data_IF_723858869833
#
_entry.id   IF_723858869833
#
_cell.length_a   1.000
_cell.length_b   1.000
_cell.length_c   1.000
_cell.angle_alpha   90.00
_cell.angle_beta   90.00
_cell.angle_gamma   90.00
#
_symmetry.space_group_name_H-M   'P 1'
#
loop_
_entity.id
_entity.type
_entity.pdbx_description
1 polymer ?
#
# COMPACT_ATOMS: atom_id res chain seq x y z
N UNK A 1 -1.58 14.45 18.87
CA UNK A 1 -1.09 12.83 18.40
C UNK A 1 -0.34 12.69 19.03
N UNK A 2 -0.13 11.59 20.10
CA UNK A 2 1.15 10.57 20.48
C UNK A 2 0.69 9.51 19.75
N UNK A 3 1.68 9.46 18.64
CA UNK A 3 1.82 8.16 17.85
C UNK A 3 2.66 6.73 19.20
N UNK A 4 2.72 5.94 19.00
CA UNK A 4 2.99 5.03 19.53
C UNK A 4 4.53 4.88 19.27
N UNK A 5 5.59 4.72 19.68
CA UNK A 5 7.12 5.23 19.21
C UNK A 5 7.69 3.38 18.90
N UNK A 6 7.43 3.55 17.61
CA UNK A 6 8.22 2.32 16.32
C UNK A 6 9.04 2.64 16.38
N UNK A 7 10.10 1.39 16.48
CA UNK A 7 11.54 1.86 15.70
C UNK A 7 11.13 0.75 14.43
N UNK A 8 12.28 1.31 13.24
CA UNK A 8 11.88 1.27 11.97
C UNK A 8 13.32 1.24 12.04
N UNK A 9 13.98 -0.20 10.82
CA UNK A 9 15.22 -0.73 10.34
C UNK A 9 14.83 -0.84 9.06
N UNK A 10 15.75 -1.35 8.39
CA UNK A 10 16.44 -2.12 7.11
C UNK A 10 17.26 -3.02 7.40
N UNK A 11 16.38 -4.33 6.75
CA UNK A 11 16.62 -5.80 6.68
C UNK A 11 17.37 -5.88 5.80
N UNK A 12 18.11 -6.67 5.70
CA UNK A 12 18.82 -7.14 4.16
C UNK A 12 18.57 -8.87 3.71
N UNK A 13 17.81 -8.99 3.24
CA UNK A 13 17.81 -10.13 2.85
C UNK A 13 18.38 -10.66 1.79
N UNK A 14 18.34 -12.76 1.81
CA UNK A 14 19.22 -12.94 1.36
C UNK A 14 18.71 -13.99 0.46
N UNK A 15 18.31 -14.28 -0.90
CA UNK A 15 17.76 -15.57 -1.29
C UNK A 15 18.93 -16.30 -2.89
N UNK A 16 18.29 -17.55 -2.19
CA UNK A 16 19.42 -18.40 -2.73
C UNK A 16 18.33 -19.25 -4.32
N UNK A 17 18.74 -19.03 -5.26
CA UNK A 17 18.06 -19.28 -6.46
C UNK A 17 19.03 -20.29 -7.96
N UNK A 18 18.41 -21.24 -8.00
CA UNK A 18 19.15 -21.98 -9.24
C UNK A 18 19.49 -21.22 -10.01
N UNK A 19 20.35 -21.37 -10.79
CA UNK A 19 20.94 -21.20 -11.96
C UNK A 19 20.04 -21.11 -13.23
N UNK A 20 19.95 -20.33 -14.14
CA UNK A 20 19.27 -20.40 -15.49
C UNK A 20 19.87 -21.66 -16.34
N UNK A 21 19.22 -22.06 -17.14
CA UNK A 21 19.55 -23.82 -17.86
C UNK A 21 20.77 -23.51 -18.64
N UNK A 22 21.08 -22.08 -18.68
CA UNK A 22 22.17 -21.80 -19.86
C UNK A 22 23.76 -21.11 -18.11
N UNK A 23 23.27 -21.42 -17.64
CA UNK A 23 24.54 -21.08 -15.92
C UNK A 23 24.71 -19.26 -16.39
N UNK A 24 23.99 -18.64 -16.99
CA UNK A 24 24.54 -17.45 -17.62
C UNK A 24 23.61 -16.29 -16.54
N UNK A 25 23.20 -16.77 -15.21
CA UNK A 25 22.06 -15.69 -14.33
C UNK A 25 21.35 -16.52 -13.41
N UNK A 26 20.73 -16.15 -13.09
CA UNK A 26 19.66 -16.69 -12.14
C UNK A 26 18.31 -17.20 -12.59
N UNK A 27 17.79 -18.25 -12.40
CA UNK A 27 16.44 -18.52 -13.58
C UNK A 27 15.26 -17.34 -12.49
N UNK A 28 15.20 -16.71 -14.00
CA UNK A 28 13.93 -15.56 -13.50
C UNK A 28 12.73 -15.78 -12.59
N UNK A 29 12.27 -17.33 -13.13
CA UNK A 29 10.80 -17.73 -13.33
C UNK A 29 10.86 -18.15 -12.24
N UNK A 30 11.82 -18.54 -11.10
CA UNK A 30 11.86 -18.99 -9.83
C UNK A 30 12.20 -17.90 -8.67
N UNK A 31 12.31 -16.36 -9.29
CA UNK A 31 12.68 -15.11 -7.94
C UNK A 31 11.39 -15.05 -7.77
N UNK A 32 11.87 -15.05 -5.78
CA UNK A 32 10.36 -14.79 -5.48
C UNK A 32 10.00 -13.52 -4.95
N UNK A 33 9.06 -13.26 -4.42
CA UNK A 33 8.63 -11.72 -3.83
C UNK A 33 8.34 -12.21 -2.52
N UNK A 34 9.24 -11.61 -1.54
CA UNK A 34 8.99 -11.24 -0.07
C UNK A 34 7.74 -10.32 0.23
N UNK A 35 6.77 -11.14 0.89
CA UNK A 35 5.23 -10.06 0.85
C UNK A 35 5.49 -9.26 2.23
N UNK A 36 4.59 -7.86 1.93
CA UNK A 36 4.46 -7.20 3.27
C UNK A 36 4.01 -8.18 3.82
N UNK A 37 4.44 -7.31 5.29
CA UNK A 37 3.09 -8.18 6.65
C UNK A 37 4.17 -9.25 6.94
N UNK A 38 5.45 -9.85 6.29
CA UNK A 38 6.11 -10.91 6.71
C UNK A 38 6.76 -11.02 8.02
N UNK A 39 7.17 -11.67 9.23
CA UNK A 39 7.78 -11.65 10.24
C UNK A 39 9.08 -12.24 10.61
N UNK A 40 9.47 -11.44 11.17
CA UNK A 40 10.75 -12.00 12.05
C UNK A 40 11.15 -11.70 13.28
N UNK A 41 11.96 -12.80 13.45
CA UNK A 41 12.53 -12.76 14.85
C UNK A 41 14.03 -12.23 14.89
N UNK A 42 14.37 -11.27 15.98
CA UNK A 42 15.87 -11.30 16.01
C UNK A 42 16.28 -12.34 17.05
N UNK A 43 17.65 -13.01 17.22
CA UNK A 43 18.24 -13.38 17.82
C UNK A 43 18.46 -12.48 19.40
N UNK A 44 18.26 -11.50 19.31
CA UNK A 44 17.81 -10.37 21.14
C UNK A 44 16.54 -10.36 21.45
N UNK A 45 15.50 -11.49 20.53
CA UNK A 45 14.12 -11.69 20.81
C UNK A 45 13.03 -10.27 20.40
N UNK A 46 13.33 -9.72 19.73
CA UNK A 46 12.40 -8.42 19.31
C UNK A 46 11.58 -8.82 17.81
N UNK A 47 10.77 -8.65 18.00
CA UNK A 47 10.01 -8.80 16.76
C UNK A 47 9.61 -7.74 15.78
N UNK A 48 10.12 -7.59 14.31
CA UNK A 48 9.74 -6.83 13.31
C UNK A 48 8.69 -7.42 12.40
N UNK A 49 7.93 -7.00 11.53
CA UNK A 49 7.02 -7.04 10.53
C UNK A 49 7.60 -5.80 9.01
N UNK A 50 7.60 -6.55 8.21
CA UNK A 50 8.38 -5.72 6.58
C UNK A 50 6.79 -5.14 6.25
N UNK A 51 7.32 -3.82 5.56
CA UNK A 51 5.91 -3.08 5.58
C UNK A 51 5.81 -2.40 4.26
N UNK A 52 7.02 -3.35 3.08
CA UNK A 52 6.51 -3.40 2.00
C UNK A 52 6.61 -4.71 1.32
N UNK A 53 6.44 -5.04 -0.20
CA UNK A 53 6.62 -6.39 -0.80
C UNK A 53 8.38 -5.94 -1.09
N UNK A 54 9.33 -7.36 -0.76
CA UNK A 54 10.57 -7.41 -1.19
C UNK A 54 10.85 -8.14 -2.33
N UNK A 55 10.77 -7.11 -3.39
CA UNK A 55 11.15 -7.69 -4.76
C UNK A 55 12.24 -8.30 -5.16
N UNK A 56 12.52 -9.10 -5.03
CA UNK A 56 14.38 -9.41 -5.46
C UNK A 56 14.68 -9.78 -6.98
N UNK A 57 13.70 -9.95 -8.10
CA UNK A 57 13.97 -9.57 -9.31
C UNK A 57 14.01 -7.86 -9.91
N UNK A 58 14.18 -6.87 -8.53
CA UNK A 58 14.31 -5.64 -8.74
C UNK A 58 15.70 -5.35 -9.74
N UNK A 59 15.67 -4.41 -10.53
CA UNK A 59 16.96 -3.86 -11.21
C UNK A 59 17.69 -3.00 -9.75
N UNK A 60 19.13 -3.28 -9.83
CA UNK A 60 19.30 -2.85 -8.31
C UNK A 60 19.92 -3.93 -7.69
N UNK A 61 19.39 -4.41 -7.70
CA UNK A 61 19.90 -5.96 -5.94
C UNK A 61 21.50 -6.61 -6.68
N UNK A 62 21.79 -6.83 -6.03
CA UNK A 62 22.96 -7.70 -6.01
C UNK A 62 23.13 -9.26 -6.03
N UNK A 63 23.51 -9.52 -7.35
CA UNK A 63 23.55 -10.98 -7.11
C UNK A 63 24.81 -11.67 -7.49
N UNK A 64 25.84 -12.27 -7.00
CA UNK A 64 26.32 -12.85 -6.43
C UNK A 64 26.41 -14.95 -6.91
N UNK A 65 27.18 -15.21 -7.40
CA UNK A 65 27.43 -16.57 -7.59
C UNK A 65 27.51 -17.26 -6.20
N UNK A 66 26.56 -18.39 -5.44
CA UNK A 66 26.04 -19.10 -4.33
C UNK A 66 26.83 -20.28 -4.49
N UNK A 67 26.69 -20.80 -5.64
CA UNK A 67 27.71 -22.09 -5.49
C UNK A 67 27.91 -22.44 -7.07
N UNK A 68 29.22 -23.41 -7.27
CA UNK A 68 29.31 -23.79 -8.75
C UNK A 68 29.66 -24.95 -8.92
N UNK A 69 29.74 -25.82 -10.08
CA UNK A 69 29.97 -27.19 -10.36
C UNK A 69 31.50 -27.04 -10.07
N UNK A 70 32.16 -28.19 -9.49
CA UNK A 70 33.48 -28.13 -8.65
C UNK A 70 34.52 -28.62 -9.93
N UNK A 71 33.84 -29.06 -11.07
CA UNK A 71 34.56 -29.70 -12.39
C UNK A 71 34.68 -28.71 -13.55
N UNK A 72 33.14 -28.39 -13.70
CA UNK A 72 33.16 -27.45 -14.93
C UNK A 72 33.58 -25.88 -14.27
N UNK A 73 33.15 -25.44 -13.31
CA UNK A 73 33.42 -23.85 -12.55
C UNK A 73 31.79 -23.49 -13.26
N UNK A 74 30.76 -23.86 -13.56
CA UNK A 74 29.36 -23.19 -14.01
C UNK A 74 28.87 -23.54 -12.82
N UNK A 75 28.27 -22.44 -12.79
CA UNK A 75 27.58 -21.38 -11.07
C UNK A 75 26.19 -22.73 -11.31
N UNK A 76 25.71 -23.32 -10.62
CA UNK A 76 24.71 -23.59 -10.03
C UNK A 76 23.45 -22.74 -9.77
N UNK A 77 24.25 -22.35 -8.65
CA UNK A 77 23.40 -21.32 -8.01
C UNK A 77 23.25 -19.93 -7.65
N UNK A 78 22.61 -18.80 -7.78
CA UNK A 78 22.98 -17.48 -7.31
C UNK A 78 22.56 -17.27 -6.12
N UNK A 79 23.06 -16.35 -5.44
CA UNK A 79 22.57 -15.39 -4.28
C UNK A 79 22.21 -14.08 -4.46
N UNK A 80 20.92 -13.73 -4.73
CA UNK A 80 20.18 -12.54 -4.79
C UNK A 80 19.55 -11.56 -3.43
N UNK A 81 21.09 -9.85 -3.24
CA UNK A 81 20.41 -9.48 -2.26
C UNK A 81 19.67 -8.54 -2.27
N UNK A 82 18.76 -8.73 -1.46
CA UNK A 82 17.57 -7.44 -1.38
C UNK A 82 17.41 -6.70 0.03
N UNK A 83 16.82 -5.44 -0.04
CA UNK A 83 16.76 -4.79 1.05
C UNK A 83 14.94 -4.24 1.20
N UNK A 84 14.57 -4.37 2.92
CA UNK A 84 13.55 -4.19 2.96
C UNK A 84 12.94 -3.39 4.19
N UNK A 85 12.11 -2.55 4.47
CA UNK A 85 12.23 -1.67 5.55
C UNK A 85 11.09 -2.49 6.59
N UNK A 86 11.54 -2.77 7.64
CA UNK A 86 10.31 -3.04 9.01
C UNK A 86 10.22 -2.45 10.00
N UNK A 87 9.34 -2.60 10.33
CA UNK A 87 8.62 -1.93 11.62
C UNK A 87 8.70 -2.68 12.99
N UNK A 88 9.42 -2.60 14.31
CA UNK A 88 9.58 -3.03 15.11
C UNK A 88 7.92 -3.35 15.94
N UNK A 89 7.42 -4.26 16.06
CA UNK A 89 5.78 -4.99 16.47
C UNK A 89 5.50 -6.35 16.20
N UNK A 90 4.44 -6.67 16.08
CA UNK A 90 4.07 -8.09 15.78
C UNK A 90 2.37 -7.82 15.58
N UNK A 91 2.19 -8.54 14.14
CA UNK A 91 0.87 -8.00 14.37
C UNK A 91 -0.57 -8.85 15.09
N UNK A 92 -1.23 -8.34 14.99
CA UNK A 92 -2.37 -8.84 16.05
C UNK A 92 -3.40 -8.26 14.78
N UNK A 93 -4.82 -9.18 14.85
CA UNK A 93 -5.91 -9.28 14.48
C UNK A 93 -7.05 -9.49 15.56
N UNK A 94 -8.12 -8.09 15.24
CA UNK A 94 -9.53 -7.92 16.29
C UNK A 94 -10.33 -7.79 15.19
N UNK A 95 -11.66 -8.85 15.68
CA UNK A 95 -12.49 -8.68 15.00
C UNK A 95 -13.71 -7.93 16.19
N UNK A 96 -14.57 -7.14 15.41
CA UNK A 96 -15.45 -5.95 16.14
C UNK A 96 -17.06 -6.80 15.56
N UNK A 97 -17.64 -6.82 16.43
CA UNK A 97 -19.00 -6.83 15.68
C UNK A 97 -19.71 -5.25 15.93
N UNK A 98 -20.09 -4.59 14.47
CA UNK A 98 -20.08 -3.44 14.48
C UNK A 98 -21.81 -3.22 14.54
N UNK A 99 -22.86 -3.68 14.54
CA UNK A 99 -24.48 -3.94 15.00
C UNK A 99 -24.99 -2.56 13.31
N UNK A 100 -25.52 -2.13 14.29
CA UNK A 100 -26.65 -0.96 12.94
C UNK A 100 -25.62 0.18 12.96
N UNK A 101 -25.89 0.84 11.75
CA UNK A 101 -25.53 1.46 11.08
C UNK A 101 -25.42 3.09 12.25
N UNK A 102 -24.29 3.88 12.07
CA UNK A 102 -24.16 4.67 13.20
C UNK A 102 -22.66 5.56 12.50
N UNK A 103 -23.65 6.91 11.94
CA UNK A 103 -23.09 7.83 11.12
C UNK A 103 -21.63 8.55 12.48
N UNK A 104 -20.16 8.20 11.42
CA UNK A 104 -18.92 8.86 12.59
C UNK A 104 -18.60 7.93 13.06
N UNK A 105 -19.17 6.26 13.44
CA UNK A 105 -18.73 5.56 14.71
C UNK A 105 -17.47 5.13 14.65
N UNK A 106 -16.76 5.64 15.85
CA UNK A 106 -15.56 5.34 16.34
C UNK A 106 -15.33 4.15 17.16
N UNK A 107 -14.51 2.64 16.84
CA UNK A 107 -14.34 1.60 17.03
C UNK A 107 -12.72 1.65 18.04
N UNK A 108 -12.74 1.16 18.95
CA UNK A 108 -11.61 1.48 20.25
C UNK A 108 -11.01 0.43 19.79
N UNK A 109 -9.67 0.12 19.84
CA UNK A 109 -8.99 -1.07 19.50
C UNK A 109 -8.52 -1.50 21.00
N UNK A 110 -8.69 -2.87 21.09
CA UNK A 110 -8.09 -3.22 22.49
C UNK A 110 -6.77 -3.24 22.93
N UNK A 111 -6.01 -3.39 22.09
CA UNK A 111 -4.62 -3.55 21.95
C UNK A 111 -3.72 -1.94 22.23
N UNK A 112 -3.34 -1.95 23.61
CA UNK A 112 -2.24 -0.67 23.66
C UNK A 112 -1.31 -0.76 22.80
N UNK A 113 -0.16 0.38 22.56
CA UNK A 113 0.76 0.62 21.89
C UNK A 113 0.56 0.78 20.06
N UNK A 114 -0.82 0.88 19.39
CA UNK A 114 -0.96 0.39 18.29
C UNK A 114 0.45 1.15 17.30
N UNK A 115 1.29 0.67 16.54
CA UNK A 115 2.11 1.98 15.96
C UNK A 115 1.70 2.17 14.58
N UNK A 116 0.49 0.99 13.88
CA UNK A 116 0.11 1.22 12.69
C UNK A 116 -1.25 -0.10 12.65
N UNK A 117 -2.39 0.35 11.30
CA UNK A 117 -3.07 -0.60 11.34
C UNK A 117 -3.00 -0.89 9.90
N UNK A 118 -2.50 -2.01 9.71
CA UNK A 118 -1.64 -2.73 8.53
C UNK A 118 -3.05 -2.90 7.61
N UNK A 119 -4.64 -3.37 8.26
CA UNK A 119 -5.77 -3.62 7.36
C UNK A 119 -6.77 -3.71 8.31
N UNK A 120 -7.96 -3.10 7.49
CA UNK A 120 -9.18 -3.16 7.85
C UNK A 120 -10.53 -3.58 6.85
N UNK A 121 -11.08 -4.99 7.06
CA UNK A 121 -11.62 -5.44 6.28
C UNK A 121 -13.05 -6.10 6.61
N UNK A 122 -14.37 -5.72 5.94
CA UNK A 122 -15.70 -6.40 6.45
C UNK A 122 -15.79 -7.52 6.40
N UNK A 123 -17.09 -8.37 6.74
CA UNK A 123 -17.11 -9.71 6.73
C UNK A 123 -17.63 -10.44 5.30
N UNK A 124 -17.81 -9.04 3.86
CA UNK A 124 -17.88 -9.05 2.67
C UNK A 124 -16.70 -9.45 2.15
N UNK A 125 -15.65 -8.85 2.56
CA UNK A 125 -14.40 -9.14 2.29
C UNK A 125 -13.88 -7.48 1.42
N UNK A 126 -14.89 -6.67 1.67
CA UNK A 126 -14.93 -4.81 1.28
C UNK A 126 -13.54 -4.38 2.35
N UNK A 127 -12.33 -3.97 1.89
CA UNK A 127 -10.97 -3.22 2.25
C UNK A 127 -11.59 -1.86 2.52
N UNK A 128 -11.05 -1.62 3.60
CA UNK A 128 -11.21 -0.25 4.19
C UNK A 128 -9.71 0.63 4.04
N UNK A 129 -9.96 1.97 3.81
CA UNK A 129 -8.66 2.71 3.31
C UNK A 129 -8.14 3.49 4.42
N UNK A 130 -6.92 3.73 5.35
CA UNK A 130 -6.74 4.72 5.81
C UNK A 130 -6.26 6.14 4.93
N UNK A 131 -7.41 7.32 5.76
CA UNK A 131 -7.10 8.48 4.88
C UNK A 131 -6.33 9.55 5.94
N UNK A 132 -6.19 10.59 5.54
CA UNK A 132 -5.82 11.42 6.51
C UNK A 132 -7.11 12.78 7.00
N UNK A 133 -8.29 12.66 6.19
CA UNK A 133 -9.38 13.30 6.92
C UNK A 133 -10.11 12.06 6.13
N UNK A 134 -11.62 12.24 6.80
CA UNK A 134 -12.76 11.04 5.99
C UNK A 134 -13.50 11.96 5.24
N UNK A 135 -13.26 13.16 4.57
CA UNK A 135 -13.79 13.95 3.33
C UNK A 135 -12.73 13.50 2.01
N UNK A 136 -11.37 12.77 2.52
CA UNK A 136 -10.69 12.42 1.39
C UNK A 136 -11.23 11.17 0.75
N UNK A 137 -11.65 11.28 -0.15
CA UNK A 137 -12.42 10.15 -1.27
C UNK A 137 -10.96 9.80 -2.49
N UNK A 138 -9.81 10.29 -2.44
CA UNK A 138 -8.71 9.57 -3.02
C UNK A 138 -7.29 9.49 -2.45
N UNK A 139 -6.81 8.30 -2.62
CA UNK A 139 -5.14 7.85 -2.09
C UNK A 139 -4.65 7.31 -3.03
N UNK A 140 -3.50 8.11 -3.39
CA UNK A 140 -2.40 7.36 -4.67
C UNK A 140 -1.48 6.04 -4.11
N UNK A 141 -2.04 5.24 -4.69
CA UNK A 141 -0.84 4.21 -4.47
C UNK A 141 0.12 4.32 -5.74
N UNK A 142 1.48 4.20 -4.73
CA UNK A 142 3.02 3.32 -5.86
C UNK A 142 2.48 2.33 -6.65
N UNK A 143 2.56 1.77 -7.39
CA UNK A 143 2.14 0.73 -8.78
C UNK A 143 3.40 0.80 -9.43
N UNK A 144 4.06 -0.48 -9.43
CA UNK A 144 5.40 -0.49 -10.12
C UNK A 144 5.08 -0.13 -11.69
N UNK A 145 5.99 0.54 -12.37
CA UNK A 145 5.95 1.08 -13.80
C UNK A 145 6.71 -0.20 -14.27
N UNK A 146 5.69 -0.96 -15.42
CA UNK A 146 6.43 -2.07 -16.32
C UNK A 146 6.58 -1.28 -17.71
N UNK A 147 6.74 0.11 -18.20
CA UNK A 147 7.02 0.79 -18.77
C UNK A 147 8.28 1.11 -19.34
N UNK A 148 9.17 1.20 -20.88
CA UNK A 148 10.28 1.46 -21.10
C UNK A 148 11.13 2.34 -20.16
N UNK A 149 10.73 3.62 -18.98
CA UNK A 149 11.25 4.15 -18.45
C UNK A 149 11.30 3.79 -16.96
N UNK A 150 10.79 2.57 -16.91
CA UNK A 150 11.00 1.98 -15.28
C UNK A 150 12.41 1.94 -15.09
N UNK A 151 13.29 2.30 -15.09
CA UNK A 151 14.81 2.17 -14.87
C UNK A 151 15.03 3.78 -14.04
N UNK A 152 13.98 4.83 -15.06
CA UNK A 152 14.39 6.26 -14.07
C UNK A 152 13.10 6.10 -13.51
N UNK A 153 12.53 5.99 -13.56
CA UNK A 153 10.80 5.75 -12.82
C UNK A 153 10.26 4.67 -12.73
N UNK A 154 10.94 4.34 -11.22
CA UNK A 154 10.00 3.04 -10.92
C UNK A 154 8.98 2.56 -10.41
N UNK A 155 8.59 3.93 -9.70
CA UNK A 155 7.08 3.30 -9.91
C UNK A 155 5.84 4.53 -10.13
N UNK A 156 5.08 4.39 -10.44
CA UNK A 156 3.75 5.36 -11.28
C UNK A 156 3.01 5.75 -10.00
N UNK A 157 2.13 6.79 -9.38
CA UNK A 157 1.53 7.32 -8.57
C UNK A 157 -0.06 6.78 -9.14
N UNK A 158 -1.08 5.98 -8.92
CA UNK A 158 -2.05 5.94 -9.44
C UNK A 158 -3.23 6.73 -8.34
N UNK A 159 -4.24 6.89 -8.77
CA UNK A 159 -5.03 7.81 -8.08
C UNK A 159 -6.09 6.68 -7.82
N UNK A 160 -6.43 6.18 -6.90
CA UNK A 160 -7.76 5.13 -6.30
C UNK A 160 -8.65 5.55 -5.67
N UNK A 161 -9.62 5.80 -6.08
CA UNK A 161 -11.08 5.95 -4.70
C UNK A 161 -11.25 5.24 -3.78
N UNK A 162 -10.97 5.22 -3.32
CA UNK A 162 -11.65 5.10 -1.99
C UNK A 162 -13.29 5.49 -0.69
N UNK A 163 -14.08 4.85 -1.34
CA UNK A 163 -15.14 5.19 -0.95
C UNK A 163 -15.65 4.41 0.68
N UNK A 164 -14.60 3.12 0.73
CA UNK A 164 -14.83 2.70 2.59
C UNK A 164 -13.52 3.29 3.25
N UNK A 165 -13.44 3.78 3.79
CA UNK A 165 -12.08 4.56 4.27
C UNK A 165 -12.64 4.68 5.53
N UNK A 166 -11.69 5.06 6.88
CA UNK A 166 -11.29 4.98 7.94
C UNK A 166 -10.24 6.22 8.39
N UNK A 167 -10.24 6.81 9.50
CA UNK A 167 -9.08 7.60 10.00
C UNK A 167 -8.76 6.88 11.67
N UNK A 168 -7.39 7.14 11.91
CA UNK A 168 -6.87 6.23 12.87
C UNK A 168 -6.91 7.46 14.22
N UNK A 169 -7.11 7.64 15.35
CA UNK A 169 -6.98 8.29 16.05
C UNK A 169 -6.48 7.92 17.72
N UNK A 170 -5.60 8.63 18.19
CA UNK A 170 -4.81 7.89 19.46
C UNK A 170 -5.41 8.69 20.03
N UNK A 171 -6.09 8.33 21.52
CA UNK A 171 -6.49 9.45 22.59
C UNK A 171 -6.01 8.90 23.80
N UNK A 172 -5.32 9.24 24.98
CA UNK A 172 -4.76 8.68 26.35
C UNK A 172 -4.70 7.41 25.57
N UNK A 173 -3.60 6.90 25.39
CA UNK A 173 -3.17 5.76 24.96
C UNK A 173 -3.76 4.57 24.05
N UNK A 174 -5.54 4.66 24.15
CA UNK A 174 -6.27 4.16 23.20
C UNK A 174 -6.19 4.93 21.90
N UNK A 175 -6.23 3.36 21.14
CA UNK A 175 -6.26 4.07 19.32
C UNK A 175 -8.02 3.28 18.89
N UNK A 176 -8.10 4.71 18.03
CA UNK A 176 -9.80 3.94 18.09
C UNK A 176 -9.80 4.38 15.92
N UNK A 177 -10.96 3.38 15.57
CA UNK A 177 -10.90 3.69 14.44
C UNK A 177 -12.23 4.60 14.10
N UNK A 178 -11.84 5.47 13.67
CA UNK A 178 -13.22 6.50 12.75
C UNK A 178 -13.97 5.78 11.71
N UNK A 179 -14.81 5.43 11.46
CA UNK A 179 -15.44 5.54 10.35
C UNK A 179 -16.07 6.84 9.69
N UNK A 180 -16.39 6.87 8.40
CA UNK A 180 -17.28 7.91 7.60
C UNK A 180 -18.83 7.96 7.76
N UNK A 181 -19.31 8.93 7.25
CA UNK A 181 -20.75 9.31 6.94
C UNK A 181 -20.85 8.09 6.30
N UNK A 182 -20.82 7.23 5.27
CA UNK A 182 -20.98 6.03 4.26
C UNK A 182 -22.64 5.87 4.08
N UNK A 183 -22.77 6.63 3.16
CA UNK A 183 -23.95 6.47 2.09
C UNK A 183 -24.32 5.50 1.21
N UNK A 184 -24.31 4.48 0.81
CA UNK A 184 -24.17 3.37 -0.65
C UNK A 184 -24.15 4.41 -1.92
N UNK A 185 -25.47 5.78 -1.79
CA UNK A 185 -26.21 6.51 -2.31
C UNK A 185 -24.99 7.37 -2.78
N UNK A 186 -24.46 7.61 -2.03
CA UNK A 186 -23.35 8.65 -2.32
C UNK A 186 -22.07 8.10 -2.71
N UNK A 187 -21.73 6.51 -2.72
CA UNK A 187 -20.20 6.69 -3.78
C UNK A 187 -20.33 6.73 -4.64
N UNK A 188 -20.12 8.30 -5.02
CA UNK A 188 -19.90 8.80 -6.49
C UNK A 188 -19.14 7.68 -7.30
N UNK A 189 -19.62 7.16 -7.95
CA UNK A 189 -19.22 6.63 -9.11
C UNK A 189 -18.30 7.26 -9.94
N UNK A 190 -18.50 8.26 -9.94
CA UNK A 190 -17.40 9.43 -10.21
C UNK A 190 -16.58 9.90 -9.32
N UNK A 191 -15.34 9.55 -9.05
CA UNK A 191 -14.46 10.64 -8.07
C UNK A 191 -14.28 11.68 -8.32
N UNK A 192 -14.02 11.94 -9.51
CA UNK A 192 -13.89 13.62 -10.25
C UNK A 192 -14.88 14.08 -10.46
N UNK A 193 -14.84 15.46 -9.05
CA UNK A 193 -16.01 16.25 -9.37
C UNK A 193 -16.24 16.79 -10.84
N UNK A 194 -17.80 16.47 -11.51
CA UNK A 194 -18.18 16.76 -12.48
C UNK A 194 -17.85 18.28 -12.22
N UNK A 195 -16.93 19.15 -13.43
CA UNK A 195 -17.15 20.07 -13.84
C UNK A 195 -17.86 20.96 -14.06
N UNK A 196 -19.51 20.39 -14.30
CA UNK A 196 -20.16 20.83 -14.75
C UNK A 196 -21.50 21.37 -13.02
N UNK A 197 -20.85 20.27 -12.32
CA UNK A 197 -21.64 20.60 -10.68
C UNK A 197 -20.95 21.37 -9.79
N UNK A 198 -19.70 21.98 -10.58
CA UNK A 198 -19.08 22.84 -10.02
C UNK A 198 -19.04 24.34 -10.00
N UNK A 199 -19.87 24.50 -11.69
CA UNK A 199 -19.38 25.94 -12.33
C UNK A 199 -20.78 26.73 -12.38
N UNK A 200 -20.31 27.55 -11.26
CA UNK A 200 -21.17 28.85 -10.78
C UNK A 200 -21.65 29.37 -12.61
N UNK A 201 -22.63 30.15 -12.45
CA UNK A 201 -23.25 31.13 -13.50
C UNK A 201 -22.41 31.85 -13.61
N UNK A 202 -21.26 32.23 -13.90
CA UNK A 202 -20.26 32.92 -14.52
C UNK A 202 -20.64 34.18 -15.50
N UNK A 203 -21.67 35.23 -15.29
CA UNK A 203 -21.73 36.14 -16.19
C UNK A 203 -22.83 35.49 -17.14
N UNK A 204 -24.16 35.37 -16.41
CA UNK A 204 -25.84 34.69 -16.74
C UNK A 204 -25.33 33.72 -18.38
N UNK A 205 -24.38 32.94 -18.32
CA UNK A 205 -24.49 31.97 -19.07
C UNK A 205 -24.13 30.78 -18.25
N UNK A 206 -26.13 29.73 -18.73
CA UNK A 206 -26.22 28.67 -18.27
C UNK A 206 -25.93 27.49 -19.05
N UNK A 207 -24.86 26.78 -18.26
CA UNK A 207 -24.02 25.75 -18.95
C UNK A 207 -24.90 24.46 -18.72
N UNK A 208 -25.67 24.10 -19.66
CA UNK A 208 -26.36 22.60 -19.85
C UNK A 208 -24.80 21.54 -19.56
N UNK A 209 -25.56 20.54 -19.10
CA UNK A 209 -24.98 19.07 -19.39
C UNK A 209 -24.98 18.41 -20.34
N UNK A 210 -25.14 19.08 -21.46
CA UNK A 210 -25.06 18.91 -23.11
C UNK A 210 -24.15 18.34 -23.62
N UNK A 211 -23.72 17.36 -24.55
CA UNK A 211 -22.22 16.55 -24.54
C UNK A 211 -21.43 17.57 -25.33
N UNK A 212 -22.05 19.14 -25.59
CA UNK A 212 -20.88 19.74 -26.12
C UNK A 212 -20.17 20.76 -24.66
N UNK A 213 -20.49 20.35 -23.68
CA UNK A 213 -19.10 20.77 -22.60
C UNK A 213 -18.02 20.42 -23.16
N UNK A 214 -17.58 21.65 -22.97
CA UNK A 214 -15.18 21.70 -23.79
C UNK A 214 -15.01 23.07 -21.97
N UNK A 215 -14.45 21.87 -21.29
CA UNK A 215 -14.05 22.81 -20.30
C UNK A 215 -12.90 23.58 -20.49
N UNK A 216 -11.87 22.79 -21.92
CA UNK A 216 -11.01 24.50 -22.40
C UNK A 216 -12.06 26.20 -22.99
N UNK A 217 -12.78 25.52 -23.05
CA UNK A 217 -13.51 27.50 -23.54
C UNK A 217 -13.73 27.93 -22.01
N UNK A 218 -13.71 27.65 -20.85
CA UNK A 218 -13.87 28.20 -19.81
C UNK A 218 -13.29 29.31 -19.57
N UNK A 219 -12.14 29.41 -20.66
CA UNK A 219 -10.54 30.25 -20.22
C UNK A 219 -10.23 31.06 -21.07
N UNK A 220 -11.84 31.75 -22.29
CA UNK A 220 -11.72 32.84 -22.58
C UNK A 220 -12.46 34.40 -21.81
#
# INVERSE_FOLDING_TARGET
LQTSPSSYGRLTFYVEVPASALGLGPNESLIPVLQAGSTFNSTGGGFYTLLGDVDFNKEGNQVVVGSADSSTGIPLTYVIRATGTAVSGRGATETFSIGAFERFRKVPLGASNISNVTRVVDSEGNTYFEVDHLSQNIIYKAIRNTTTTRSTVPNILKAVPVARRFTVETIDNQTFLQFGYGSDSNELTNPVVDPTEVVLDLNGRTYTTDADFDPTKLID
#
